data_IF_401669998227
#
_entry.id   IF_401669998227
#
_cell.length_a   1.000
_cell.length_b   1.000
_cell.length_c   1.000
_cell.angle_alpha   90.00
_cell.angle_beta   90.00
_cell.angle_gamma   90.00
#
_symmetry.space_group_name_H-M   'P 1'
#
loop_
_entity.id
_entity.type
_entity.pdbx_description
1 polymer ?
#
# COMPACT_ATOMS: atom_id res chain seq x y z
N UNK A 1 17.15 -9.73 6.46
CA UNK A 1 17.84 -8.77 6.27
C UNK A 1 16.24 -8.40 5.42
N UNK A 2 15.71 -7.15 5.19
CA UNK A 2 13.93 -6.56 5.38
C UNK A 2 14.91 -5.43 4.06
N UNK A 3 14.89 -5.97 3.19
CA UNK A 3 14.96 -5.04 2.25
C UNK A 3 13.86 -4.48 1.98
N UNK A 4 14.12 -3.07 1.79
CA UNK A 4 13.00 -1.45 1.99
C UNK A 4 13.70 -0.91 0.47
N UNK A 5 12.60 -1.30 -0.95
CA UNK A 5 13.09 -0.62 -1.90
C UNK A 5 11.82 0.17 -2.25
N UNK A 6 12.64 1.59 -2.20
CA UNK A 6 11.76 2.96 -2.39
C UNK A 6 12.38 2.93 -4.13
N UNK A 7 10.87 3.74 -4.95
CA UNK A 7 11.42 4.20 -5.63
C UNK A 7 10.77 5.17 -6.15
N UNK A 8 10.95 6.51 -6.37
CA UNK A 8 10.11 7.75 -6.60
C UNK A 8 10.12 8.29 -7.56
N UNK A 9 9.50 8.15 -8.90
CA UNK A 9 9.35 8.93 -10.03
C UNK A 9 7.78 8.94 -10.64
N UNK A 10 7.34 9.80 -11.50
CA UNK A 10 6.05 9.80 -12.03
C UNK A 10 6.03 10.47 -13.45
N UNK A 11 5.97 9.09 -14.37
CA UNK A 11 5.12 9.82 -15.88
C UNK A 11 4.27 8.96 -15.99
N UNK A 12 2.93 8.73 -16.88
CA UNK A 12 2.01 7.69 -17.55
C UNK A 12 2.89 6.41 -17.39
N UNK A 13 3.61 6.41 -18.69
CA UNK A 13 4.60 5.14 -19.49
C UNK A 13 5.51 4.62 -18.32
N UNK A 14 5.93 4.97 -17.17
CA UNK A 14 6.45 4.77 -15.95
C UNK A 14 5.60 3.87 -14.92
N UNK A 15 4.34 3.86 -14.82
CA UNK A 15 3.67 2.90 -14.19
C UNK A 15 3.70 1.44 -14.44
N UNK A 16 3.96 1.52 -16.03
CA UNK A 16 4.06 -0.07 -16.64
C UNK A 16 4.77 -0.88 -15.82
N UNK A 17 6.22 0.21 -16.94
CA UNK A 17 7.84 -0.37 -16.70
C UNK A 17 7.89 -0.71 -14.53
N UNK A 18 7.48 0.19 -13.67
CA UNK A 18 7.31 0.56 -12.39
C UNK A 18 6.65 -0.67 -11.96
N UNK A 19 5.26 -1.14 -12.28
CA UNK A 19 4.29 -2.15 -12.01
C UNK A 19 5.20 -3.44 -12.21
N UNK A 20 5.74 -3.72 -13.75
CA UNK A 20 6.68 -5.13 -14.10
C UNK A 20 7.85 -5.17 -13.47
N UNK A 21 8.39 -3.96 -12.73
CA UNK A 21 9.89 -4.12 -12.18
C UNK A 21 9.42 -3.90 -10.71
N UNK A 22 8.05 -4.22 -9.63
CA UNK A 22 7.95 -4.56 -8.88
C UNK A 22 7.29 -5.48 -8.85
N UNK A 23 6.72 -6.32 -9.65
CA UNK A 23 6.76 -7.77 -9.81
C UNK A 23 7.95 -8.60 -9.70
N UNK A 24 8.94 -7.96 -10.52
CA UNK A 24 10.10 -9.17 -10.77
C UNK A 24 10.57 -8.91 -9.71
N UNK A 25 10.74 -8.00 -8.34
CA UNK A 25 11.27 -7.84 -7.69
C UNK A 25 10.51 -8.40 -6.03
N UNK A 26 8.93 -8.36 -6.41
CA UNK A 26 8.94 -9.55 -5.60
C UNK A 26 8.88 -10.93 -6.05
N UNK A 27 9.31 -11.26 -7.06
CA UNK A 27 9.34 -12.54 -7.74
C UNK A 27 10.88 -12.71 -7.07
N UNK A 28 11.71 -12.34 -7.04
CA UNK A 28 13.51 -12.63 -6.38
C UNK A 28 12.99 -12.37 -4.95
N UNK A 29 12.57 -11.69 -4.08
CA UNK A 29 12.36 -11.98 -2.62
C UNK A 29 11.64 -13.41 -2.57
N UNK A 30 10.63 -14.07 -3.18
CA UNK A 30 9.87 -14.65 -2.85
C UNK A 30 11.14 -15.57 -3.12
N UNK A 31 12.13 -15.96 -4.11
CA UNK A 31 13.02 -17.54 -4.63
C UNK A 31 14.07 -16.73 -3.61
N UNK A 32 14.32 -15.79 -3.12
CA UNK A 32 15.52 -15.96 -1.92
C UNK A 32 14.83 -15.85 -0.39
N UNK A 33 13.34 -16.27 -0.43
CA UNK A 33 12.33 -16.53 1.09
C UNK A 33 12.47 -15.19 2.13
N UNK A 34 12.21 -14.03 1.12
CA UNK A 34 12.87 -12.77 2.04
C UNK A 34 10.75 -12.13 2.13
N UNK A 35 10.62 -11.73 3.14
CA UNK A 35 9.58 -10.64 3.16
C UNK A 35 9.50 -9.23 2.85
N UNK A 36 8.87 -8.96 1.82
CA UNK A 36 8.38 -7.44 0.87
C UNK A 36 7.49 -6.87 1.76
N UNK A 37 8.21 -5.40 1.89
CA UNK A 37 7.16 -4.67 2.11
C UNK A 37 6.92 -3.74 1.10
N UNK A 38 5.81 -2.98 0.80
CA UNK A 38 5.54 -1.88 -0.52
C UNK A 38 5.48 -0.47 0.54
N UNK A 39 5.71 0.32 -0.24
CA UNK A 39 5.10 2.11 0.27
C UNK A 39 4.67 2.43 -1.47
N UNK A 40 4.05 3.22 -1.44
CA UNK A 40 3.13 3.50 -2.45
C UNK A 40 2.82 4.85 -2.50
N UNK A 41 2.37 5.52 -3.44
CA UNK A 41 1.58 7.20 -3.20
C UNK A 41 0.17 6.48 -3.59
N UNK A 42 -0.43 5.92 -4.50
CA UNK A 42 -1.35 5.43 -4.85
C UNK A 42 -1.90 4.07 -4.18
N UNK A 43 -3.10 3.88 -3.54
CA UNK A 43 -3.87 2.26 -3.20
C UNK A 43 -3.97 1.36 -3.96
N UNK A 44 -3.03 -0.14 -3.66
CA UNK A 44 -2.71 -0.96 -4.36
C UNK A 44 -4.55 -1.84 -4.76
N UNK A 45 -5.56 -1.34 -4.35
CA UNK A 45 -6.45 -1.92 -3.84
C UNK A 45 -7.79 -0.80 -3.93
N UNK A 46 -9.03 -0.60 -4.70
CA UNK A 46 -10.21 -0.41 -4.58
C UNK A 46 -11.30 -0.15 -3.63
N UNK A 47 -10.82 -1.46 -2.61
CA UNK A 47 -11.77 -2.03 -1.73
C UNK A 47 -11.45 -1.23 -0.45
N UNK A 48 -12.05 0.11 0.07
CA UNK A 48 -12.61 0.82 1.05
C UNK A 48 -11.52 1.86 1.02
N UNK A 49 -11.03 2.56 -0.50
CA UNK A 49 -9.57 3.02 -0.49
C UNK A 49 -10.28 3.99 -1.11
N UNK A 50 -11.77 4.12 -1.95
CA UNK A 50 -12.42 5.20 -2.63
C UNK A 50 -13.90 5.64 -1.85
N UNK A 51 -14.26 6.25 -1.91
CA UNK A 51 -15.71 6.41 -1.81
C UNK A 51 -16.34 6.03 -3.15
N UNK A 52 -17.69 6.13 -3.09
CA UNK A 52 -18.66 6.07 -4.37
C UNK A 52 -18.99 7.12 -4.97
N UNK A 53 -18.64 8.14 -4.57
CA UNK A 53 -18.68 9.32 -4.94
C UNK A 53 -17.25 9.56 -6.23
N UNK A 54 -16.25 8.70 -5.61
CA UNK A 54 -14.95 9.08 -6.68
C UNK A 54 -15.10 8.13 -7.51
N UNK A 55 -15.61 6.91 -7.10
CA UNK A 55 -15.99 5.79 -8.12
C UNK A 55 -16.75 6.23 -9.14
N UNK A 56 -17.90 6.76 -8.70
CA UNK A 56 -19.13 7.42 -9.90
C UNK A 56 -18.57 8.47 -10.91
N UNK A 57 -17.79 9.64 -10.16
CA UNK A 57 -16.97 10.64 -10.66
C UNK A 57 -15.78 10.23 -11.97
N UNK A 58 -15.62 9.10 -11.59
CA UNK A 58 -14.78 8.27 -12.68
C UNK A 58 -12.94 8.72 -12.14
N UNK A 59 -13.23 9.35 -11.04
CA UNK A 59 -11.62 10.01 -10.59
C UNK A 59 -10.85 8.63 -10.20
N UNK A 60 -11.32 7.68 -9.63
CA UNK A 60 -10.46 6.38 -8.90
C UNK A 60 -9.98 6.45 -9.59
N UNK A 61 -9.35 5.88 -10.97
CA UNK A 61 -8.15 5.52 -11.73
C UNK A 61 -7.30 6.67 -11.42
N UNK A 62 -7.10 7.93 -10.65
CA UNK A 62 -6.14 8.52 -10.32
C UNK A 62 -5.96 8.52 -9.17
N UNK A 63 -6.58 7.20 -7.87
CA UNK A 63 -6.21 7.02 -6.51
C UNK A 63 -5.44 5.94 -6.59
N UNK A 64 -6.21 4.84 -7.31
CA UNK A 64 -5.96 3.44 -7.05
C UNK A 64 -5.50 2.52 -8.20
N UNK A 65 -4.76 2.17 -8.34
CA UNK A 65 -4.35 0.62 -9.10
C UNK A 65 -5.07 -0.53 -8.47
N UNK A 66 -5.46 -0.91 -9.48
CA UNK A 66 -6.48 -2.70 -9.56
C UNK A 66 -5.39 -3.50 -9.53
N UNK A 67 -4.32 -3.76 -8.02
CA UNK A 67 -3.51 -4.36 -7.81
C UNK A 67 -3.52 -5.51 -6.69
N UNK A 68 -5.00 -5.79 -6.60
CA UNK A 68 -5.43 -7.19 -5.20
C UNK A 68 -3.81 -8.41 -5.83
N UNK A 69 -4.48 -8.67 -7.21
CA UNK A 69 -3.12 -10.10 -7.43
C UNK A 69 -1.91 -9.49 -6.79
N UNK A 70 -1.45 -8.50 -6.63
CA UNK A 70 -0.26 -8.53 -6.33
C UNK A 70 0.15 -8.61 -4.85
N UNK A 71 -1.11 -8.68 -4.14
CA UNK A 71 -1.11 -8.43 -2.40
C UNK A 71 -1.09 -10.35 -2.70
N UNK A 72 0.21 -11.10 -2.27
CA UNK A 72 0.21 -12.06 -2.49
C UNK A 72 1.41 -12.02 -1.18
N UNK A 73 1.43 -13.80 -0.71
CA UNK A 73 2.59 -14.36 0.02
C UNK A 73 3.64 -14.21 -0.29
N UNK A 74 4.60 -14.00 1.02
CA UNK A 74 5.76 -12.51 1.08
C UNK A 74 5.54 -11.06 1.34
N UNK A 75 4.39 -10.40 0.34
CA UNK A 75 4.09 -9.29 0.32
C UNK A 75 3.38 -9.20 2.08
N UNK A 76 4.01 -8.37 2.97
CA UNK A 76 3.78 -8.78 4.50
C UNK A 76 2.80 -7.55 4.21
N UNK A 77 3.22 -6.37 3.78
CA UNK A 77 3.02 -4.93 4.04
C UNK A 77 3.02 -4.35 3.00
N UNK A 78 1.98 -3.35 2.50
CA UNK A 78 1.47 -2.60 1.83
C UNK A 78 0.82 -1.17 2.16
N UNK A 79 2.03 -0.15 2.46
CA UNK A 79 1.92 1.38 3.15
C UNK A 79 1.26 2.40 1.78
N UNK A 80 0.18 3.20 1.82
CA UNK A 80 -0.06 4.00 0.42
C UNK A 80 -0.44 5.23 1.27
N UNK A 81 -0.63 5.95 0.00
CA UNK A 81 -1.25 7.36 0.72
C UNK A 81 -2.31 8.16 -0.35
N UNK A 82 -2.44 9.10 -0.65
CA UNK A 82 -3.23 9.59 -1.55
C UNK A 82 -5.05 9.93 -1.85
N UNK A 83 -5.68 8.86 -0.89
CA UNK A 83 -6.66 8.71 -0.74
C UNK A 83 -7.55 9.25 0.45
N UNK A 84 -6.79 10.13 1.26
CA UNK A 84 -7.44 10.67 2.39
C UNK A 84 -7.85 9.68 3.59
N UNK A 85 -7.97 8.48 3.40
CA UNK A 85 -8.84 7.44 3.74
C UNK A 85 -7.70 6.59 4.93
N UNK A 86 -8.02 6.66 6.04
CA UNK A 86 -6.75 5.59 7.19
C UNK A 86 -7.79 4.30 6.56
N UNK A 87 -6.83 3.18 6.52
CA UNK A 87 -7.31 1.61 6.33
C UNK A 87 -6.20 1.08 7.42
N UNK A 88 -7.24 -0.19 7.88
CA UNK A 88 -6.12 -1.04 7.89
C UNK A 88 -6.82 -2.26 7.46
N UNK A 89 -6.50 -2.93 6.74
CA UNK A 89 -7.27 -4.15 5.85
C UNK A 89 -6.24 -5.22 5.55
N UNK A 90 -6.79 -6.48 5.32
CA UNK A 90 -6.06 -7.45 4.67
C UNK A 90 -6.67 -7.71 2.93
N UNK A 91 -5.64 -7.81 2.08
CA UNK A 91 -5.56 -8.70 0.99
C UNK A 91 -4.79 -9.61 0.65
N UNK A 92 -6.11 -10.42 0.43
CA UNK A 92 -5.11 -12.07 0.49
C UNK A 92 -4.27 -12.47 1.93
N UNK A 93 -3.00 -12.91 1.83
CA UNK A 93 -2.08 -12.44 2.55
C UNK A 93 -1.50 -11.37 2.86
N UNK A 94 -1.88 -10.32 2.61
CA UNK A 94 -0.70 -8.90 2.43
C UNK A 94 -1.76 -8.05 3.79
N UNK A 95 -1.05 -7.09 4.71
CA UNK A 95 -1.47 -6.28 5.16
C UNK A 95 -1.64 -4.97 4.61
N UNK A 96 -2.67 -4.47 3.78
CA UNK A 96 -2.93 -2.93 3.06
C UNK A 96 -3.42 -1.63 4.13
N UNK A 97 -2.63 -1.08 4.72
CA UNK A 97 -3.08 -0.44 5.55
C UNK A 97 -2.38 1.56 4.77
N UNK A 98 -3.10 2.14 5.52
CA UNK A 98 -3.34 3.58 5.51
C UNK A 98 -3.32 4.97 6.59
N UNK A 99 -2.49 5.42 6.96
CA UNK A 99 -2.86 6.42 8.02
C UNK A 99 -2.82 7.86 7.47
N UNK A 100 -3.71 8.10 6.76
CA UNK A 100 -3.73 10.01 6.80
C UNK A 100 -4.38 10.91 7.32
N UNK A 101 -3.61 11.91 7.22
CA UNK A 101 -3.63 13.46 7.98
C UNK A 101 -4.80 13.93 7.57
N UNK A 102 -4.96 13.89 5.75
CA UNK A 102 -5.84 14.64 4.89
C UNK A 102 -5.72 15.95 5.13
N UNK A 103 -6.16 16.84 4.50
CA UNK A 103 -6.61 18.17 4.73
C UNK A 103 -7.49 18.92 6.47
N UNK A 104 -7.36 19.83 6.68
CA UNK A 104 -7.25 20.62 8.03
C UNK A 104 -9.08 20.47 8.44
N UNK A 105 -9.54 20.36 7.14
CA UNK A 105 -11.16 20.42 7.49
C UNK A 105 -11.38 19.02 7.62
N UNK A 106 -10.83 17.74 6.92
CA UNK A 106 -11.03 16.22 6.65
C UNK A 106 -11.12 15.81 7.55
N UNK A 107 -11.90 14.27 8.47
CA UNK A 107 -12.07 13.52 9.22
C UNK A 107 -11.35 12.64 8.69
N UNK A 108 -10.17 11.72 8.49
CA UNK A 108 -9.57 11.02 7.61
C UNK A 108 -9.18 9.87 8.60
N UNK A 109 -9.43 9.98 9.93
CA UNK A 109 -9.36 8.36 10.85
C UNK A 109 -7.65 9.14 11.25
N UNK A 110 -6.93 9.95 11.37
CA UNK A 110 -5.83 9.84 11.88
C UNK A 110 -5.41 9.87 12.95
N UNK A 111 -4.33 8.82 13.45
CA UNK A 111 -3.72 8.27 14.46
C UNK A 111 -2.47 9.00 14.81
N UNK A 112 -1.73 10.26 15.36
CA UNK A 112 -0.87 10.91 15.22
C UNK A 112 0.29 10.00 16.06
N UNK A 113 0.17 8.96 16.85
CA UNK A 113 0.62 8.16 17.52
C UNK A 113 1.17 6.66 17.20
N UNK A 114 0.84 6.33 16.05
CA UNK A 114 0.84 4.97 15.58
C UNK A 114 1.90 4.09 14.63
N UNK A 115 2.27 3.52 15.31
CA UNK A 115 2.93 2.46 15.03
C UNK A 115 3.12 1.32 14.05
N UNK A 116 4.00 1.08 13.70
CA UNK A 116 4.15 -0.11 12.46
C UNK A 116 5.20 -1.00 13.22
N UNK A 117 4.89 -2.23 13.92
CA UNK A 117 5.81 -2.91 14.14
C UNK A 117 6.22 -4.32 13.03
N UNK A 118 7.30 -4.71 12.90
CA UNK A 118 7.97 -5.65 11.75
C UNK A 118 8.26 -6.48 12.51
N UNK A 119 8.17 -7.80 12.31
CA UNK A 119 9.44 -8.96 12.94
C UNK A 119 9.75 -9.93 12.30
N UNK A 120 10.83 -9.74 12.27
CA UNK A 120 11.77 -10.98 11.24
C UNK A 120 11.02 -12.22 10.94
N UNK A 121 10.25 -12.98 11.46
CA UNK A 121 9.35 -13.79 11.34
C UNK A 121 8.08 -13.25 10.26
N UNK A 122 7.83 -12.41 9.52
CA UNK A 122 7.14 -11.64 9.22
C UNK A 122 6.08 -10.88 9.47
N UNK A 123 5.75 -11.29 11.32
CA UNK A 123 4.44 -11.01 11.68
C UNK A 123 4.60 -9.17 11.55
N UNK A 124 3.29 -8.84 11.69
CA UNK A 124 3.32 -7.34 11.03
C UNK A 124 1.84 -7.08 12.64
N UNK A 125 2.77 -6.26 13.44
CA UNK A 125 1.26 -5.67 14.32
C UNK A 125 1.64 -4.05 14.26
N UNK A 126 -0.35 -3.42 14.23
CA UNK A 126 -0.23 -1.58 14.30
C UNK A 126 -0.70 -1.61 16.27
N UNK A 127 0.00 -0.66 16.16
CA UNK A 127 -0.28 0.20 17.47
C UNK A 127 -0.35 1.47 17.73
N UNK A 128 -1.39 2.12 18.91
CA UNK A 128 -1.66 2.93 19.31
C UNK A 128 -0.95 3.26 20.42
N UNK A 129 0.12 4.00 21.00
CA UNK A 129 0.67 4.39 21.92
C UNK A 129 1.22 5.28 21.96
#
# INVERSE_FOLDING_TARGET
MITIKLNLAMKLNHHAEQHTWLLEEIRKARENQENVIIITHHAPSRRETCTDDDAESGVAGAFVNDHDEDCQDHVRLWVYGHTHRSTNLMINSTKVFSNHRGYVHETCGFRPNMKINLFNNGTITVTDS
#
